data_IF_378205197757
#
_entry.id   IF_378205197757
#
_cell.length_a   1.000
_cell.length_b   1.000
_cell.length_c   1.000
_cell.angle_alpha   90.00
_cell.angle_beta   90.00
_cell.angle_gamma   90.00
#
_symmetry.space_group_name_H-M   'P 1'
#
loop_
_entity.id
_entity.type
_entity.pdbx_description
1 polymer ?
#
# COMPACT_ATOMS: atom_id res chain seq x y z
N UNK A 1 5.88 -12.55 8.51
CA UNK A 1 4.98 -12.08 8.10
C UNK A 1 3.75 -12.47 8.73
N UNK A 2 3.19 -13.77 8.95
CA UNK A 2 2.43 -14.23 9.75
C UNK A 2 2.21 -14.03 10.84
N UNK A 3 3.46 -13.85 11.76
CA UNK A 3 3.87 -13.82 13.31
C UNK A 3 3.74 -11.98 13.37
N UNK A 4 3.89 -10.94 12.38
CA UNK A 4 3.97 -10.29 12.58
C UNK A 4 2.04 -9.27 12.43
N UNK A 5 1.31 -10.42 11.36
CA UNK A 5 0.08 -9.95 11.36
C UNK A 5 -0.51 -10.54 12.58
N UNK A 6 -0.08 -11.79 13.31
CA UNK A 6 -0.71 -12.06 14.21
C UNK A 6 -0.64 -11.78 15.57
N UNK A 7 0.58 -10.53 15.56
CA UNK A 7 1.04 -9.88 16.72
C UNK A 7 0.78 -8.69 16.83
N UNK A 8 0.22 -7.87 15.35
CA UNK A 8 -0.86 -6.76 15.69
C UNK A 8 -2.07 -6.75 15.62
N UNK A 9 -2.92 -8.13 15.15
CA UNK A 9 -4.00 -8.22 15.95
C UNK A 9 -4.29 -8.33 17.19
N UNK A 10 -3.29 -9.24 18.11
CA UNK A 10 -3.39 -9.53 19.14
C UNK A 10 -3.44 -7.95 20.21
N UNK A 11 -2.92 -6.95 19.45
CA UNK A 11 -2.96 -5.84 20.43
C UNK A 11 -3.88 -4.69 20.28
N UNK A 12 -4.82 -4.91 19.43
CA UNK A 12 -6.19 -4.60 18.94
C UNK A 12 -5.64 -2.76 18.01
N UNK A 13 -4.46 -2.48 18.15
CA UNK A 13 -4.11 -1.42 17.26
C UNK A 13 -4.48 -1.61 15.67
N UNK A 14 -4.81 -2.50 14.82
CA UNK A 14 -5.27 -2.66 13.99
C UNK A 14 -7.16 -2.08 14.13
N UNK A 15 -7.57 -2.61 14.71
CA UNK A 15 -9.08 -2.37 15.04
C UNK A 15 -9.25 -0.57 15.14
N UNK A 16 -8.45 -0.14 16.30
CA UNK A 16 -8.17 1.24 16.78
C UNK A 16 -7.70 2.28 15.96
N UNK A 17 -6.73 1.40 15.07
CA UNK A 17 -6.61 2.44 13.88
C UNK A 17 -7.71 2.91 12.58
N UNK A 18 -8.26 1.92 12.66
CA UNK A 18 -9.73 1.53 11.25
C UNK A 18 -10.51 2.30 11.99
N UNK A 19 -10.94 2.14 13.43
CA UNK A 19 -12.17 3.36 13.90
C UNK A 19 -11.77 4.79 14.24
N UNK A 20 -10.38 4.94 13.91
CA UNK A 20 -10.11 6.51 13.61
C UNK A 20 -9.81 6.84 12.35
N UNK A 21 -9.30 5.90 11.16
CA UNK A 21 -9.49 6.59 10.26
C UNK A 21 -10.78 6.68 9.31
N UNK A 22 -11.37 5.50 9.46
CA UNK A 22 -13.06 5.42 8.86
C UNK A 22 -13.62 6.70 8.75
N UNK A 23 -14.32 7.33 9.39
CA UNK A 23 -14.74 8.42 9.33
C UNK A 23 -14.54 9.27 8.39
N UNK A 24 -13.22 9.54 7.69
CA UNK A 24 -12.66 10.31 6.95
C UNK A 24 -12.10 9.56 5.59
N UNK A 25 -12.28 8.17 5.85
CA UNK A 25 -11.68 6.88 4.60
C UNK A 25 -12.80 6.16 4.03
N UNK A 26 -14.11 7.05 3.53
CA UNK A 26 -15.11 6.30 3.32
C UNK A 26 -15.06 6.49 1.68
N UNK A 27 -14.62 5.28 0.75
CA UNK A 27 -14.88 5.58 -0.58
C UNK A 27 -16.32 6.36 -1.43
N UNK A 28 -16.87 6.43 -0.96
CA UNK A 28 -18.46 7.63 -1.99
C UNK A 28 -17.80 8.84 -2.30
N UNK A 29 -16.36 9.04 -1.62
CA UNK A 29 -15.48 10.30 -2.05
C UNK A 29 -14.23 10.57 -2.28
N UNK A 30 -13.62 11.23 -3.04
CA UNK A 30 -12.72 11.75 -3.65
C UNK A 30 -11.11 11.61 -2.54
N UNK A 31 -11.97 12.55 -1.38
CA UNK A 31 -11.18 12.24 -0.02
C UNK A 31 -10.81 11.55 0.80
N UNK A 32 -12.08 10.20 0.74
CA UNK A 32 -11.71 9.32 1.62
C UNK A 32 -10.88 8.16 0.44
N UNK A 33 -11.08 8.16 -0.37
CA UNK A 33 -10.25 7.40 -1.02
C UNK A 33 -8.81 7.98 -1.21
N UNK A 34 -8.28 9.07 -0.84
CA UNK A 34 -7.42 9.42 -1.06
C UNK A 34 -6.84 9.29 0.30
N UNK A 35 -7.54 9.34 1.05
CA UNK A 35 -7.10 9.49 2.67
C UNK A 35 -6.71 7.33 2.69
N UNK A 36 -7.65 6.50 2.03
CA UNK A 36 -7.23 5.20 2.15
C UNK A 36 -6.11 5.38 1.13
N UNK A 37 -5.99 5.81 -0.07
CA UNK A 37 -4.53 5.40 -0.56
C UNK A 37 -3.72 5.78 0.39
N UNK A 38 -3.23 7.02 0.84
CA UNK A 38 -1.97 7.18 2.02
C UNK A 38 -1.43 6.52 2.99
N UNK A 39 -3.12 5.58 3.57
CA UNK A 39 -2.82 4.36 5.04
C UNK A 39 -2.37 3.51 3.95
N UNK A 40 -2.93 2.91 2.91
CA UNK A 40 -2.45 2.11 2.18
C UNK A 40 -1.06 1.44 1.81
N UNK A 41 -0.67 3.09 1.48
CA UNK A 41 0.65 3.22 1.37
C UNK A 41 2.10 3.41 2.32
N UNK A 42 1.38 3.58 3.41
CA UNK A 42 1.68 3.92 4.70
C UNK A 42 2.35 2.39 5.34
N UNK A 43 0.99 1.67 5.28
CA UNK A 43 1.14 -0.08 5.91
C UNK A 43 2.03 -0.68 5.21
N UNK A 44 2.05 -0.57 3.57
CA UNK A 44 2.49 -1.25 2.43
C UNK A 44 3.81 -1.04 3.12
N UNK A 45 4.49 -0.15 3.65
CA UNK A 45 5.83 0.02 3.30
C UNK A 45 6.57 -0.36 4.83
N UNK A 46 5.46 -0.64 5.98
CA UNK A 46 5.56 -1.07 7.15
C UNK A 46 5.64 -2.34 7.28
N UNK A 47 4.70 -2.74 6.83
CA UNK A 47 4.31 -3.92 6.88
C UNK A 47 4.41 -5.10 5.50
N UNK A 48 4.84 -4.26 4.63
CA UNK A 48 5.00 -5.24 3.31
C UNK A 48 2.64 -5.17 2.70
N UNK A 49 2.87 -5.38 1.58
CA UNK A 49 1.72 -5.45 0.96
C UNK A 49 0.66 -6.46 1.34
N UNK A 50 1.13 -8.07 1.50
CA UNK A 50 0.34 -9.11 1.73
C UNK A 50 -0.23 -8.77 3.09
N UNK A 51 0.55 -8.67 4.14
CA UNK A 51 0.07 -8.18 5.61
C UNK A 51 -1.01 -7.16 5.56
N UNK A 52 -0.90 -5.98 4.81
CA UNK A 52 -1.44 -5.03 4.42
C UNK A 52 -3.20 -4.95 4.01
N UNK A 53 -3.23 -6.05 3.27
CA UNK A 53 -4.08 -6.40 2.54
C UNK A 53 -5.27 -7.28 3.60
N UNK A 54 -4.57 -8.15 4.21
CA UNK A 54 -5.20 -8.98 5.27
C UNK A 54 -5.63 -8.34 6.32
N UNK A 55 -4.40 -7.23 7.18
CA UNK A 55 -5.09 -6.09 7.77
C UNK A 55 -6.46 -5.45 7.38
N UNK A 56 -6.28 -4.59 6.40
CA UNK A 56 -7.34 -3.80 6.13
C UNK A 56 -8.49 -4.40 4.93
N UNK A 57 -8.43 -5.66 4.85
CA UNK A 57 -9.41 -5.80 3.25
C UNK A 57 -10.91 -5.81 3.79
N UNK A 58 -11.14 -6.96 5.06
CA UNK A 58 -12.15 -7.67 5.51
C UNK A 58 -12.86 -5.93 5.95
N UNK A 59 -12.20 -4.84 6.23
CA UNK A 59 -13.00 -3.77 7.17
C UNK A 59 -13.23 -2.68 6.03
N UNK A 60 -13.00 -2.55 4.91
CA UNK A 60 -12.63 -1.99 3.70
C UNK A 60 -13.98 -2.53 3.04
N UNK A 61 -13.96 -3.75 2.78
CA UNK A 61 -15.06 -4.70 2.35
C UNK A 61 -16.88 -4.12 2.97
N UNK A 62 -16.41 -4.22 4.56
CA UNK A 62 -17.47 -3.95 5.43
C UNK A 62 -17.81 -2.55 5.22
N UNK A 63 -17.18 -1.63 5.54
CA UNK A 63 -17.27 -0.32 5.09
C UNK A 63 -18.16 0.17 4.04
N UNK A 64 -17.30 -0.30 2.42
CA UNK A 64 -17.77 -0.50 1.59
C UNK A 64 -19.38 -1.19 0.91
N UNK A 65 -19.37 -2.31 1.93
CA UNK A 65 -20.86 -2.53 2.06
C UNK A 65 -22.68 -1.88 2.21
N UNK A 66 -21.96 -1.05 3.14
CA UNK A 66 -23.03 -0.03 3.54
C UNK A 66 -23.28 1.30 2.62
N UNK A 67 -22.22 1.30 1.59
CA UNK A 67 -22.98 1.90 0.54
C UNK A 67 -23.61 1.14 -0.95
N UNK A 68 -23.25 0.28 -1.13
CA UNK A 68 -23.64 -0.39 -2.25
C UNK A 68 -22.77 -2.14 -2.31
N UNK A 69 -22.81 -2.86 -2.84
CA UNK A 69 -22.32 -4.24 -3.36
C UNK A 69 -20.90 -3.95 -4.48
N UNK A 70 -21.12 -3.05 -5.00
CA UNK A 70 -20.05 -2.01 -6.57
C UNK A 70 -19.46 -1.60 -5.55
N UNK A 71 -19.90 -0.91 -4.88
CA UNK A 71 -18.88 0.24 -3.72
C UNK A 71 -17.32 -1.37 -3.12
N UNK A 72 -18.17 -2.13 -2.79
CA UNK A 72 -17.16 -3.35 -1.97
C UNK A 72 -15.83 -4.00 -3.32
N UNK A 73 -16.65 -4.35 -4.84
CA UNK A 73 -15.54 -4.49 -5.65
C UNK A 73 -14.51 -3.55 -5.69
N UNK A 74 -14.86 -2.32 -5.44
CA UNK A 74 -14.54 -0.73 -5.97
C UNK A 74 -12.96 -0.66 -4.78
N UNK A 75 -13.59 -1.10 -3.45
CA UNK A 75 -12.56 -1.30 -2.06
C UNK A 75 -11.56 -2.13 -2.61
N UNK A 76 -11.43 -3.37 -3.15
CA UNK A 76 -10.89 -4.39 -3.28
C UNK A 76 -10.05 -3.94 -4.72
N UNK A 77 -10.84 -3.28 -5.56
CA UNK A 77 -9.39 -2.92 -6.45
C UNK A 77 -8.42 -1.72 -5.67
N UNK A 78 -9.34 -0.67 -5.06
CA UNK A 78 -8.12 0.12 -4.53
C UNK A 78 -7.36 -0.35 -3.68
N UNK A 79 -7.58 -1.51 -2.52
CA UNK A 79 -6.75 -2.07 -1.98
C UNK A 79 -5.90 -2.58 -2.64
N UNK A 80 -5.88 -3.49 -3.88
CA UNK A 80 -5.02 -4.40 -4.82
C UNK A 80 -4.10 -3.56 -5.41
N UNK A 81 -4.39 -2.24 -6.17
CA UNK A 81 -3.87 -1.31 -6.46
C UNK A 81 -2.89 -0.70 -5.83
N UNK A 82 -3.37 0.06 -4.61
CA UNK A 82 -2.37 1.19 -4.03
C UNK A 82 -1.31 0.22 -3.02
N UNK A 83 -1.49 -1.01 -2.37
CA UNK A 83 -0.82 -1.77 -1.59
C UNK A 83 0.18 -2.35 -2.69
N UNK A 84 0.20 -2.81 -4.15
CA UNK A 84 0.95 -3.48 -5.33
C UNK A 84 2.07 -2.03 -5.47
N UNK A 85 1.29 -0.70 -6.13
CA UNK A 85 1.77 0.23 -5.97
C UNK A 85 3.05 1.12 -5.30
N UNK A 86 2.48 0.40 -3.89
CA UNK A 86 3.71 1.03 -3.01
C UNK A 86 4.54 0.41 -2.46
N UNK A 87 4.85 -0.79 -3.05
CA UNK A 87 5.86 -1.50 -2.52
C UNK A 87 7.31 -0.90 -3.60
N UNK A 88 6.73 -0.04 -4.61
CA UNK A 88 8.01 0.91 -5.46
C UNK A 88 8.73 1.88 -4.76
N UNK A 89 8.08 2.45 -3.63
CA UNK A 89 7.82 3.79 -2.93
C UNK A 89 9.42 3.70 -2.34
N UNK A 90 9.66 2.95 -1.64
CA UNK A 90 11.08 2.62 -1.10
C UNK A 90 11.91 1.34 -1.47
N UNK A 91 13.08 1.67 -1.09
CA UNK A 91 14.28 0.64 -1.20
C UNK A 91 13.36 -0.90 -0.94
N UNK A 92 13.35 -0.57 0.65
CA UNK A 92 12.71 -1.80 1.11
C UNK A 92 11.13 -2.61 0.88
N UNK A 93 10.30 -1.69 0.28
CA UNK A 93 8.96 -1.46 0.06
C UNK A 93 8.59 -2.99 -1.24
N UNK A 94 9.66 -3.61 -1.50
CA UNK A 94 9.36 -4.85 -2.53
C UNK A 94 10.54 -5.54 -2.42
N UNK A 95 10.98 -7.08 -1.77
CA UNK A 95 11.52 -7.66 -2.70
C UNK A 95 12.07 -7.72 -3.47
N UNK A 96 11.36 -7.57 -5.13
CA UNK A 96 11.91 -6.77 -5.82
C UNK A 96 12.97 -6.11 -6.38
N UNK A 97 12.98 -4.84 -5.57
CA UNK A 97 13.54 -3.97 -5.09
C UNK A 97 14.87 -4.17 -4.79
N UNK A 98 15.28 -4.76 -3.83
CA UNK A 98 16.00 -5.16 -2.90
C UNK A 98 16.80 -6.55 -4.09
N UNK A 99 16.05 -6.92 -5.22
CA UNK A 99 16.70 -8.08 -5.55
C UNK A 99 17.38 -7.20 -6.71
N UNK A 100 17.16 -6.03 -7.31
CA UNK A 100 17.65 -5.28 -8.24
C UNK A 100 18.66 -4.51 -8.24
N UNK A 101 18.38 -3.54 -6.33
CA UNK A 101 19.86 -3.26 -5.92
C UNK A 101 20.66 -3.97 -5.82
N UNK A 102 21.21 -5.61 -5.27
CA UNK A 102 22.04 -6.27 -5.35
C UNK A 102 22.39 -6.83 -6.57
N UNK A 103 21.51 -7.13 -7.56
CA UNK A 103 21.82 -7.34 -9.35
C UNK A 103 22.82 -6.18 -9.99
N UNK A 104 22.41 -4.62 -9.87
CA UNK A 104 23.13 -3.72 -9.91
C UNK A 104 24.64 -3.23 -9.63
N UNK A 105 24.72 -3.60 -8.16
CA UNK A 105 26.06 -4.15 -7.35
C UNK A 105 26.82 -4.83 -8.11
N UNK A 106 26.36 -5.72 -8.33
CA UNK A 106 26.79 -7.32 -8.67
C UNK A 106 27.41 -7.11 -10.61
N UNK A 107 27.08 -6.26 -11.20
CA UNK A 107 26.91 -6.46 -12.58
C UNK A 107 28.22 -5.64 -12.93
N UNK A 108 29.18 -6.43 -13.64
CA UNK A 108 30.51 -6.52 -14.64
C UNK A 108 31.05 -5.04 -15.17
N UNK A 109 30.08 -4.29 -15.85
CA UNK A 109 30.85 -3.41 -16.53
C UNK A 109 29.98 -2.32 -16.10
N UNK A 110 28.93 -2.03 -15.06
CA UNK A 110 28.35 -0.97 -14.86
C UNK A 110 27.86 -1.26 -13.39
N UNK A 111 28.11 -1.79 -12.80
CA UNK A 111 28.13 -2.05 -11.44
C UNK A 111 27.69 -0.59 -10.76
N UNK A 112 26.26 -0.47 -10.24
CA UNK A 112 25.87 0.96 -9.26
C UNK A 112 25.62 0.26 -7.78
N UNK A 113 25.66 1.51 -7.42
CA UNK A 113 25.36 0.60 -5.62
C UNK A 113 24.03 1.75 -5.15
N UNK A 114 22.83 1.20 -5.32
CA UNK A 114 21.49 1.89 -5.52
C UNK A 114 21.65 2.20 -3.73
N UNK A 115 21.49 3.35 -3.29
CA UNK A 115 21.53 3.66 -2.03
C UNK A 115 19.56 4.08 -2.10
N UNK A 116 19.11 4.28 -0.52
CA UNK A 116 17.78 3.98 -0.33
C UNK A 116 17.40 5.71 -0.42
N UNK A 117 18.38 6.27 -0.45
CA UNK A 117 18.08 7.47 -0.87
C UNK A 117 17.94 8.08 -2.40
N UNK A 118 18.87 7.27 -3.06
CA UNK A 118 18.62 7.49 -4.48
C UNK A 118 17.19 6.77 -5.00
N UNK A 119 17.28 5.95 -4.47
CA UNK A 119 15.74 5.02 -5.15
C UNK A 119 14.43 5.90 -4.34
N UNK A 120 14.49 6.48 -3.59
CA UNK A 120 13.62 7.26 -3.13
C UNK A 120 13.34 8.38 -3.89
N UNK A 121 14.30 9.02 -4.56
CA UNK A 121 14.23 9.88 -5.96
C UNK A 121 13.04 9.65 -7.10
N UNK A 122 13.42 8.25 -7.14
CA UNK A 122 12.51 7.43 -8.25
C UNK A 122 11.39 6.93 -7.78
N UNK A 123 11.17 6.55 -6.37
CA UNK A 123 10.38 5.44 -6.19
C UNK A 123 9.01 6.74 -5.48
N UNK A 124 9.35 7.80 -5.06
CA UNK A 124 8.21 8.68 -4.20
C UNK A 124 7.51 9.24 -5.59
N UNK A 125 8.40 9.80 -6.57
CA UNK A 125 7.03 10.68 -7.73
C UNK A 125 6.55 9.33 -8.59
N UNK A 126 7.46 8.27 -8.82
CA UNK A 126 7.07 7.02 -9.37
C UNK A 126 5.68 6.65 -8.56
N UNK A 127 5.63 5.95 -7.15
CA UNK A 127 4.60 6.02 -6.67
C UNK A 127 3.39 6.92 -6.32
N UNK A 128 3.54 8.56 -6.47
CA UNK A 128 2.33 8.84 -6.32
C UNK A 128 1.87 9.33 -7.88
N UNK A 129 2.67 8.83 -9.26
CA UNK A 129 2.09 9.53 -10.15
C UNK A 129 1.26 8.30 -10.38
N UNK A 130 1.91 7.00 -10.26
CA UNK A 130 1.00 5.95 -10.65
C UNK A 130 -0.47 5.57 -9.55
N UNK A 131 0.19 5.86 -8.56
CA UNK A 131 -1.19 5.51 -7.62
C UNK A 131 -2.33 6.56 -8.44
N UNK A 132 -2.19 8.23 -8.44
CA UNK A 132 -2.74 8.74 -8.79
C UNK A 132 -3.92 8.88 -10.18
N UNK A 133 -2.39 8.31 -10.77
CA UNK A 133 -3.78 7.91 -12.07
C UNK A 133 -4.23 6.43 -11.89
N UNK A 134 -3.58 5.44 -11.39
CA UNK A 134 -5.13 4.30 -11.09
C UNK A 134 -6.38 4.41 -10.25
N UNK A 135 -6.31 5.44 -9.40
CA UNK A 135 -7.66 5.53 -8.87
C UNK A 135 -8.48 6.20 -10.02
N UNK A 136 -8.01 7.05 -10.55
CA UNK A 136 -8.75 7.55 -11.00
C UNK A 136 -9.46 6.72 -12.07
N UNK A 137 -9.01 5.73 -13.18
CA UNK A 137 -9.28 4.64 -13.78
C UNK A 137 -10.46 3.49 -12.81
N UNK A 138 -9.77 3.25 -11.82
CA UNK A 138 -10.86 2.31 -10.29
C UNK A 138 -12.60 2.93 -10.84
N UNK A 139 -13.53 2.02 -10.98
CA UNK A 139 -14.68 2.18 -10.90
C UNK A 139 -15.07 1.83 -10.07
#
# INVERSE_FOLDING_TARGET
>A
MFMTIEGFNKTGFPSCLWEFVEPFAKINHASGIAVLAVLIVILSNVVSNVPTVLLLGARMAASAACISPDYVRKSWLILAWVSTVAGNLSLLGSAANMIVCEQASRAPNLGYNLSFWSHLKFGVPSTVIVTAIGLTIIR
#
